data_IF_365642909557
#
_entry.id   IF_365642909557
#
_cell.length_a   1.000
_cell.length_b   1.000
_cell.length_c   1.000
_cell.angle_alpha   90.00
_cell.angle_beta   90.00
_cell.angle_gamma   90.00
#
_symmetry.space_group_name_H-M   'P 1'
#
loop_
_entity.id
_entity.type
_entity.pdbx_description
1 polymer ?
#
# COMPACT_ATOMS: atom_id res chain seq x y z
N UNK A 1 -29.65 -3.74 -2.38
CA UNK A 1 -29.07 -2.29 -1.61
C UNK A 1 -27.49 -2.62 -2.55
N UNK A 2 -27.17 -1.55 -2.89
CA UNK A 2 -26.05 -1.30 -3.50
C UNK A 2 -24.88 -1.37 -2.15
N UNK A 3 -23.89 -1.37 -2.24
CA UNK A 3 -22.94 -1.10 -1.26
C UNK A 3 -21.98 -0.20 -1.98
N UNK A 4 -20.94 0.59 -1.21
CA UNK A 4 -19.85 1.10 -1.01
C UNK A 4 -18.63 0.20 -1.22
N UNK A 5 -17.96 0.02 -2.47
CA UNK A 5 -16.74 -0.59 -2.29
C UNK A 5 -15.50 0.00 -2.36
N UNK A 6 -14.60 -0.64 -1.46
CA UNK A 6 -12.85 -0.01 -1.10
C UNK A 6 -12.59 -1.25 -1.54
N UNK A 7 -11.69 -0.51 -2.72
CA UNK A 7 -10.98 -1.87 -3.77
C UNK A 7 -9.56 -1.74 -3.37
N UNK A 8 -8.94 -2.45 -2.96
CA UNK A 8 -7.37 -2.65 -2.93
C UNK A 8 -7.07 -2.73 -3.83
N UNK A 9 -6.05 -1.92 -4.67
CA UNK A 9 -5.33 -2.60 -5.98
C UNK A 9 -4.03 -2.86 -5.91
N UNK A 10 -3.90 -3.87 -4.49
CA UNK A 10 -2.77 -4.44 -4.52
C UNK A 10 -1.19 -3.71 -4.62
N UNK A 11 0.03 -4.46 -4.84
CA UNK A 11 1.13 -3.81 -5.05
C UNK A 11 1.81 -2.60 -6.12
N UNK A 12 0.37 -2.47 -6.74
CA UNK A 12 0.98 -1.85 -7.85
C UNK A 12 1.09 -2.88 -9.77
N UNK A 13 1.00 -4.04 -9.13
CA UNK A 13 1.59 -5.11 -10.48
C UNK A 13 0.48 -5.14 -10.97
N UNK A 14 -0.38 -4.65 -12.09
CA UNK A 14 -1.98 -4.89 -12.56
C UNK A 14 -2.57 -6.43 -12.55
N UNK A 15 -1.20 -7.37 -12.45
CA UNK A 15 -1.84 -8.55 -12.72
C UNK A 15 -1.85 -9.37 -11.53
N UNK A 16 -1.22 -8.82 -10.50
CA UNK A 16 -1.87 -9.04 -8.70
C UNK A 16 -3.03 -8.75 -8.24
N UNK A 17 -3.86 -8.13 -8.80
CA UNK A 17 -5.33 -7.06 -8.81
C UNK A 17 -6.20 -8.80 -8.61
N UNK A 18 -6.76 -9.03 -7.34
CA UNK A 18 -7.70 -9.77 -6.80
C UNK A 18 -9.14 -10.16 -7.71
N UNK A 19 -9.64 -10.91 -8.75
CA UNK A 19 -10.69 -11.15 -9.19
C UNK A 19 -11.90 -10.64 -8.95
N UNK A 20 -11.97 -10.57 -7.67
CA UNK A 20 -12.98 -10.05 -6.63
C UNK A 20 -12.63 -8.05 -6.98
N UNK A 21 -11.47 -7.82 -6.68
CA UNK A 21 -11.08 -6.46 -7.21
C UNK A 21 -11.72 -5.94 -9.00
N UNK A 22 -11.32 -7.06 -9.50
CA UNK A 22 -11.29 -6.42 -10.73
C UNK A 22 -12.65 -6.03 -11.18
N UNK A 23 -13.46 -7.14 -10.99
CA UNK A 23 -15.10 -7.73 -11.18
C UNK A 23 -15.89 -6.28 -10.49
N UNK A 24 -15.18 -5.59 -9.26
CA UNK A 24 -15.76 -4.96 -8.47
C UNK A 24 -15.56 -2.97 -9.21
N UNK A 25 -14.11 -3.19 -9.45
CA UNK A 25 -14.21 -2.30 -10.80
C UNK A 25 -14.94 -1.83 -12.09
N UNK A 26 -15.03 -3.14 -12.76
CA UNK A 26 -15.81 -3.07 -13.52
C UNK A 26 -17.15 -2.86 -13.93
N UNK A 27 -17.76 -3.41 -12.65
CA UNK A 27 -19.47 -2.75 -12.05
C UNK A 27 -19.52 -1.84 -11.52
N UNK A 28 -18.31 -0.72 -11.07
CA UNK A 28 -18.30 0.26 -10.41
C UNK A 28 -18.88 1.66 -11.52
N UNK A 29 -19.87 2.26 -11.13
CA UNK A 29 -20.43 3.21 -12.39
C UNK A 29 -19.74 4.80 -12.04
N UNK A 30 -19.02 4.78 -10.74
CA UNK A 30 -17.77 5.80 -10.51
C UNK A 30 -16.97 5.79 -9.24
N UNK A 31 -15.83 5.69 -9.76
CA UNK A 31 -14.75 5.50 -8.72
C UNK A 31 -13.64 6.67 -8.06
N UNK A 32 -13.51 6.65 -7.30
CA UNK A 32 -12.91 7.68 -6.81
C UNK A 32 -11.44 7.10 -6.35
N UNK A 33 -10.22 7.70 -6.92
CA UNK A 33 -9.26 7.59 -6.99
C UNK A 33 -7.87 8.67 -6.34
N UNK A 34 -7.13 8.62 -5.57
CA UNK A 34 -6.22 9.26 -5.07
C UNK A 34 -5.22 9.57 -6.47
N UNK A 35 -5.23 10.87 -6.76
CA UNK A 35 -4.45 10.87 -7.93
C UNK A 35 -2.94 10.57 -7.39
N UNK A 36 -1.84 10.80 -9.20
CA UNK A 36 -0.79 9.77 -9.09
C UNK A 36 -1.00 8.25 -9.24
N UNK A 37 -0.03 7.13 -8.04
CA UNK A 37 0.21 5.38 -8.35
C UNK A 37 -1.42 4.87 -8.38
N UNK A 38 -2.84 5.45 -8.13
CA UNK A 38 -3.69 4.60 -8.03
C UNK A 38 -4.18 4.73 -9.25
N UNK A 39 -4.20 5.95 -9.82
CA UNK A 39 -4.69 5.81 -11.76
C UNK A 39 -3.72 5.47 -12.03
N UNK A 40 -2.39 5.79 -12.32
CA UNK A 40 -1.48 5.01 -13.46
C UNK A 40 -1.65 3.54 -12.88
N UNK A 41 -2.23 2.52 -11.96
CA UNK A 41 -2.66 1.30 -11.83
C UNK A 41 -3.73 1.07 -12.87
N UNK A 42 -4.91 2.33 -12.10
CA UNK A 42 -5.88 1.38 -13.37
C UNK A 42 -5.76 1.30 -14.74
N UNK A 43 -4.89 2.80 -14.96
CA UNK A 43 -4.49 2.79 -16.93
C UNK A 43 -3.89 1.80 -17.14
N UNK A 44 -2.91 1.03 -16.40
CA UNK A 44 -2.15 -0.01 -16.92
C UNK A 44 -2.79 -1.20 -16.62
N UNK A 45 -4.50 -1.15 -16.13
CA UNK A 45 -5.48 -2.21 -16.34
C UNK A 45 -6.25 -2.76 -17.45
N UNK A 46 -5.28 -3.29 -18.40
CA UNK A 46 -6.07 -3.82 -19.88
C UNK A 46 -6.92 -4.82 -19.41
N UNK A 47 -7.79 -5.11 -19.52
CA UNK A 47 -8.92 -4.94 -21.38
C UNK A 47 -10.25 -4.10 -20.65
N UNK A 48 -10.07 -2.91 -19.22
CA UNK A 48 -10.81 -2.15 -18.85
C UNK A 48 -10.51 -0.80 -19.75
N UNK A 49 -10.58 -0.70 -20.88
CA UNK A 49 -10.08 0.47 -21.05
C UNK A 49 -11.60 1.68 -21.46
N UNK A 50 -12.66 1.46 -20.66
CA UNK A 50 -13.57 2.63 -20.18
C UNK A 50 -13.40 3.21 -18.72
N UNK A 51 -12.21 2.42 -18.46
CA UNK A 51 -12.42 2.67 -16.79
C UNK A 51 -11.93 4.39 -16.27
N UNK A 52 -11.14 4.54 -16.74
CA UNK A 52 -11.10 5.95 -16.34
C UNK A 52 -11.92 6.98 -16.71
N UNK A 53 -13.38 6.50 -17.45
CA UNK A 53 -14.35 7.67 -17.57
C UNK A 53 -14.96 7.71 -16.65
N UNK A 54 -14.85 6.34 -15.36
CA UNK A 54 -15.61 6.84 -14.61
C UNK A 54 -14.60 7.02 -13.66
N UNK A 55 -13.69 7.24 -13.21
CA UNK A 55 -12.54 8.09 -12.54
C UNK A 55 -13.22 9.28 -11.93
N UNK A 56 -12.96 9.91 -10.95
CA UNK A 56 -13.26 10.54 -10.06
C UNK A 56 -11.69 10.83 -9.10
N UNK A 57 -10.66 11.77 -9.84
CA UNK A 57 -9.64 11.90 -8.94
C UNK A 57 -9.77 12.87 -7.58
N UNK A 58 -8.93 12.81 -6.74
CA UNK A 58 -8.54 13.66 -5.66
C UNK A 58 -7.55 13.53 -4.65
N UNK A 59 -6.76 15.02 -4.90
CA UNK A 59 -5.37 15.08 -4.42
C UNK A 59 -5.48 15.14 -2.82
N UNK A 60 -4.43 13.95 -2.23
CA UNK A 60 -4.11 13.88 -1.28
C UNK A 60 -3.18 14.49 -0.66
N UNK A 61 -2.99 16.13 0.18
CA UNK A 61 -1.70 16.99 0.51
C UNK A 61 -0.83 16.09 1.19
N UNK A 62 0.46 15.84 0.64
CA UNK A 62 1.68 15.36 1.34
C UNK A 62 2.32 15.77 2.02
N UNK A 63 1.78 16.83 2.71
CA UNK A 63 2.58 17.64 3.66
C UNK A 63 2.15 17.41 5.42
N UNK A 64 2.70 17.95 6.15
CA UNK A 64 3.00 17.74 7.45
C UNK A 64 2.06 17.80 8.62
N UNK A 65 1.25 19.01 7.93
CA UNK A 65 -0.20 19.00 8.61
C UNK A 65 -1.93 17.84 8.03
N UNK A 66 -1.59 17.10 9.04
CA UNK A 66 -2.88 16.32 8.85
C UNK A 66 -4.00 16.25 8.70
N UNK A 67 -4.43 17.92 8.91
CA UNK A 67 -5.40 18.57 9.21
C UNK A 67 -6.24 18.27 7.66
N UNK A 68 -5.50 18.97 6.62
CA UNK A 68 -5.17 19.48 5.17
C UNK A 68 -6.07 18.00 4.52
N UNK A 69 -5.54 16.76 5.18
CA UNK A 69 -5.74 15.35 4.80
C UNK A 69 -7.15 15.14 4.67
N UNK A 70 -7.30 15.69 6.36
CA UNK A 70 -8.58 15.25 6.68
C UNK A 70 -10.01 16.08 5.86
N UNK A 71 -9.85 16.98 5.76
CA UNK A 71 -10.67 18.53 5.09
C UNK A 71 -11.20 17.37 3.56
N UNK A 72 -10.07 16.75 2.92
CA UNK A 72 -9.78 15.71 1.63
C UNK A 72 -10.94 14.89 2.05
N UNK A 73 -10.92 14.05 2.76
CA UNK A 73 -11.38 12.71 3.20
C UNK A 73 -12.86 13.27 3.25
N UNK A 74 -13.02 14.15 4.08
CA UNK A 74 -14.61 14.49 4.46
C UNK A 74 -15.08 14.64 3.31
N UNK A 75 -14.66 15.62 2.44
CA UNK A 75 -15.26 15.63 1.14
C UNK A 75 -15.29 14.47 0.36
N UNK A 76 -14.47 13.44 0.06
CA UNK A 76 -14.62 12.45 -0.27
C UNK A 76 -15.60 11.11 -0.31
N UNK A 77 -15.74 11.57 1.58
CA UNK A 77 -16.93 10.65 2.05
C UNK A 77 -18.15 11.09 2.14
N UNK A 78 -18.60 12.44 2.36
CA UNK A 78 -19.68 12.77 1.89
C UNK A 78 -19.74 12.70 0.30
N UNK A 79 -19.20 12.84 -0.78
CA UNK A 79 -19.48 12.58 -2.03
C UNK A 79 -19.69 11.08 -2.08
N UNK A 80 -19.33 10.41 -1.28
CA UNK A 80 -19.15 8.52 -1.70
C UNK A 80 -20.61 8.26 -1.43
N UNK A 81 -21.09 9.54 -0.25
CA UNK A 81 -22.62 8.58 0.41
C UNK A 81 -23.84 9.26 -0.11
N UNK A 82 -23.59 10.72 -0.96
CA UNK A 82 -24.49 11.14 -1.81
C UNK A 82 -24.53 10.19 -2.17
N UNK A 83 -23.82 10.32 -3.75
CA UNK A 83 -24.06 8.99 -4.61
C UNK A 83 -24.71 7.25 -4.46
N UNK A 84 -24.20 7.16 -3.11
CA UNK A 84 -24.67 6.00 -2.47
C UNK A 84 -26.20 6.17 -2.04
N UNK A 85 -26.85 7.28 -1.95
CA UNK A 85 -28.11 7.46 -1.23
C UNK A 85 -29.00 7.86 -2.87
N UNK A 86 -28.33 7.79 -3.68
CA UNK A 86 -28.62 7.67 -5.05
C UNK A 86 -28.88 6.53 -5.52
N UNK A 87 -28.45 5.50 -4.90
CA UNK A 87 -28.56 3.87 -4.94
C UNK A 87 -27.07 3.97 -6.68
N UNK A 88 -25.76 4.37 -6.39
CA UNK A 88 -25.17 4.41 -7.54
C UNK A 88 -24.32 3.45 -7.40
N UNK A 89 -23.95 2.63 -8.19
CA UNK A 89 -22.38 1.35 -7.55
C UNK A 89 -21.53 2.82 -7.81
N UNK A 90 -20.76 2.79 -6.41
CA UNK A 90 -19.34 3.49 -5.79
C UNK A 90 -18.35 3.09 -5.48
N UNK A 91 -17.33 3.35 -5.95
CA UNK A 91 -15.80 2.66 -5.33
C UNK A 91 -15.21 3.85 -5.13
N UNK A 92 -14.18 3.50 -3.96
CA UNK A 92 -12.94 4.01 -3.67
C UNK A 92 -11.51 2.96 -3.62
N UNK A 93 -10.80 3.50 -4.69
CA UNK A 93 -9.38 2.71 -4.71
C UNK A 93 -8.48 3.13 -4.09
N UNK A 94 -7.95 2.22 -3.43
CA UNK A 94 -6.30 2.27 -2.81
C UNK A 94 -5.38 1.66 -3.29
N UNK A 95 -4.10 2.04 -3.38
CA UNK A 95 -2.97 1.42 -3.37
C UNK A 95 -2.59 0.67 -2.27
N UNK A 96 -1.69 -0.75 -2.80
CA UNK A 96 -1.65 -1.57 -1.50
C UNK A 96 -3.21 -2.61 -1.05
N UNK A 97 -2.81 -3.02 0.00
CA UNK A 97 -3.98 -3.40 0.90
C UNK A 97 -4.69 -2.19 2.11
N UNK A 98 -6.16 -1.99 1.62
CA UNK A 98 -6.96 -1.15 2.52
C UNK A 98 -6.29 -1.45 4.10
N UNK A 99 -6.40 -2.89 4.67
CA UNK A 99 -6.42 -2.87 5.77
C UNK A 99 -5.13 -2.86 6.65
N UNK A 100 -4.33 -2.18 5.57
CA UNK A 100 -2.60 -2.13 6.17
C UNK A 100 -2.16 -0.59 5.47
N UNK A 101 -2.07 0.00 6.80
CA UNK A 101 -1.67 1.70 7.25
C UNK A 101 -2.18 2.41 6.15
N UNK A 102 -3.38 2.15 5.63
CA UNK A 102 -4.50 2.89 4.43
C UNK A 102 -5.13 3.77 5.52
N UNK A 103 -5.30 4.70 4.91
CA UNK A 103 -6.18 6.11 5.29
C UNK A 103 -7.25 5.97 4.82
N UNK A 104 -7.92 4.51 4.12
CA UNK A 104 -8.96 4.38 3.49
C UNK A 104 -10.22 3.84 4.72
N UNK A 105 -9.42 3.28 5.65
CA UNK A 105 -10.32 3.30 7.09
C UNK A 105 -11.38 4.08 7.12
N UNK A 106 -10.39 5.26 7.49
CA UNK A 106 -11.05 6.82 7.85
C UNK A 106 -12.01 6.99 7.14
N UNK A 107 -12.27 6.64 5.88
CA UNK A 107 -13.83 7.05 4.78
C UNK A 107 -14.30 5.86 5.57
N UNK A 108 -13.80 4.59 5.74
CA UNK A 108 -15.11 3.41 6.04
C UNK A 108 -16.04 3.16 7.54
N UNK A 109 -15.05 4.21 8.58
CA UNK A 109 -15.52 4.29 9.67
C UNK A 109 -16.66 5.61 9.48
N UNK A 110 -16.37 5.77 8.80
CA UNK A 110 -17.59 7.31 8.67
C UNK A 110 -18.44 6.82 7.82
N UNK A 111 -18.38 6.26 6.85
CA UNK A 111 -19.52 5.86 5.72
C UNK A 111 -20.63 4.71 7.07
N UNK A 112 -19.52 4.31 7.51
CA UNK A 112 -20.60 2.90 8.48
C UNK A 112 -21.32 3.67 9.23
N UNK A 113 -20.66 4.92 10.43
CA UNK A 113 -21.58 5.44 10.88
C UNK A 113 -22.78 6.32 10.37
N UNK A 114 -22.62 6.71 9.27
CA UNK A 114 -23.93 7.28 8.58
C UNK A 114 -24.96 5.80 8.22
N UNK A 115 -24.46 4.49 8.34
CA UNK A 115 -25.55 3.64 8.47
C UNK A 115 -25.30 3.15 6.76
N UNK A 116 -24.19 3.76 5.73
CA UNK A 116 -24.07 3.05 4.59
C UNK A 116 -23.50 1.69 4.56
N UNK A 117 -23.51 1.04 3.69
CA UNK A 117 -23.29 -0.82 3.82
C UNK A 117 -21.92 -0.51 2.83
N UNK A 118 -20.72 -0.96 3.39
CA UNK A 118 -19.59 -0.44 3.07
C UNK A 118 -18.81 -2.16 3.08
N UNK A 119 -18.44 -2.38 1.39
CA UNK A 119 -17.68 -3.66 1.83
C UNK A 119 -15.98 -3.43 0.93
N UNK A 120 -14.78 -3.88 2.13
CA UNK A 120 -14.07 -3.62 1.78
C UNK A 120 -13.15 -5.08 1.13
N UNK A 121 -12.47 -4.80 0.26
CA UNK A 121 -11.93 -5.78 -0.95
C UNK A 121 -10.41 -6.03 -0.62
N UNK A 122 -9.72 -6.76 -0.66
CA UNK A 122 -8.49 -6.98 -0.04
C UNK A 122 -7.55 -7.18 -1.34
N UNK A 123 -6.16 -6.86 -0.97
CA UNK A 123 -5.27 -6.83 -2.24
C UNK A 123 -3.89 -7.11 -1.72
N UNK A 124 -3.19 -7.74 -2.65
CA UNK A 124 -1.99 -8.30 -2.64
C UNK A 124 -1.21 -6.80 -2.03
N UNK A 125 -0.55 -7.06 -0.75
CA UNK A 125 0.04 -6.01 -0.06
C UNK A 125 1.51 -6.32 -1.04
N UNK A 126 2.31 -4.95 -0.94
CA UNK A 126 3.45 -4.95 -1.37
C UNK A 126 4.75 -5.50 -1.06
N UNK A 127 4.78 -5.65 -0.18
CA UNK A 127 6.04 -6.65 0.68
C UNK A 127 5.64 -8.42 0.67
N UNK A 128 4.96 -8.66 0.24
CA UNK A 128 4.36 -9.91 -0.29
C UNK A 128 4.60 -9.92 -1.69
N UNK A 129 4.15 -9.33 -2.11
CA UNK A 129 4.48 -9.48 -3.70
C UNK A 129 6.21 -8.95 -4.59
N UNK A 130 6.38 -8.05 -3.38
CA UNK A 130 7.79 -7.53 -3.93
C UNK A 130 8.92 -9.11 -3.37
N UNK A 131 9.00 -9.38 -2.31
CA UNK A 131 9.45 -10.91 -2.34
C UNK A 131 9.07 -11.91 -2.69
N UNK A 132 8.07 -12.26 -3.16
CA UNK A 132 7.82 -13.30 -4.65
C UNK A 132 8.19 -13.16 -5.60
N UNK A 133 8.12 -11.67 -6.16
CA UNK A 133 9.51 -11.07 -7.56
C UNK A 133 10.90 -10.96 -7.15
N UNK A 134 11.18 -10.98 -5.70
CA UNK A 134 12.47 -11.73 -5.76
C UNK A 134 13.11 -12.92 -5.61
N UNK A 135 12.57 -13.71 -5.46
CA UNK A 135 11.95 -15.54 -5.07
C UNK A 135 12.40 -15.98 -4.26
N UNK A 136 12.49 -14.97 -2.58
CA UNK A 136 12.34 -15.10 -1.34
C UNK A 136 11.35 -15.26 -0.73
N UNK A 137 11.18 -15.99 0.34
CA UNK A 137 10.16 -16.36 1.06
C UNK A 137 10.21 -15.13 1.65
N UNK A 138 8.82 -14.62 2.10
CA UNK A 138 8.80 -13.72 2.77
C UNK A 138 8.96 -14.01 4.33
N UNK A 139 8.83 -15.19 4.90
CA UNK A 139 8.93 -15.42 6.44
C UNK A 139 8.53 -17.45 6.00
N UNK A 140 9.67 -17.75 7.10
CA UNK A 140 10.01 -19.56 6.78
C UNK A 140 8.96 -19.75 8.11
N UNK A 141 9.04 -21.44 8.31
CA UNK A 141 8.49 -21.97 9.29
C UNK A 141 9.14 -21.61 10.14
N UNK A 142 8.36 -21.38 11.54
CA UNK A 142 8.98 -20.80 12.57
C UNK A 142 9.11 -19.50 12.82
N UNK A 143 9.15 -18.59 11.90
CA UNK A 143 9.56 -17.10 12.06
C UNK A 143 8.17 -16.36 12.12
N UNK A 144 8.69 -15.40 12.92
CA UNK A 144 7.04 -14.16 12.96
C UNK A 144 7.80 -13.02 11.63
N UNK A 145 6.78 -12.24 11.42
CA UNK A 145 6.84 -11.13 10.43
C UNK A 145 6.31 -9.78 11.69
N UNK A 146 7.17 -9.43 11.63
CA UNK A 146 6.84 -7.38 12.18
C UNK A 146 6.68 -6.58 11.04
N UNK A 147 6.04 -6.07 11.16
CA UNK A 147 5.53 -5.08 9.83
C UNK A 147 5.69 -3.80 10.56
N UNK A 148 6.23 -2.58 10.46
CA UNK A 148 6.99 -1.57 10.77
C UNK A 148 6.59 -0.24 9.58
N UNK A 149 5.82 0.88 9.93
CA UNK A 149 5.28 1.94 8.99
C UNK A 149 6.02 3.53 9.71
N UNK A 150 6.22 3.27 11.06
CA UNK A 150 6.85 4.27 12.32
C UNK A 150 8.18 3.55 12.83
N UNK A 151 9.53 4.11 12.49
CA UNK A 151 10.44 3.53 13.79
C UNK A 151 10.97 5.02 14.48
N UNK A 152 10.37 4.87 16.20
CA UNK A 152 11.50 6.05 16.96
C UNK A 152 12.05 5.65 17.01
N UNK A 153 12.75 4.29 17.73
CA UNK A 153 13.95 4.00 18.15
C UNK A 153 14.66 2.77 16.92
N UNK A 154 16.00 2.71 17.10
CA UNK A 154 17.16 1.54 16.78
C UNK A 154 15.97 -0.15 16.99
N UNK A 155 15.90 0.14 18.42
CA UNK A 155 15.40 -1.21 18.81
C UNK A 155 14.25 -1.61 18.37
N UNK A 156 13.60 -0.52 17.53
CA UNK A 156 12.24 -0.97 16.94
C UNK A 156 12.11 -2.66 15.65
N UNK A 157 13.62 -1.90 15.56
CA UNK A 157 14.10 -3.35 14.23
C UNK A 157 14.52 -4.28 15.11
N UNK A 158 16.03 -3.50 15.85
CA UNK A 158 16.84 -4.73 16.20
C UNK A 158 16.41 -5.82 17.21
N UNK A 159 14.88 -5.24 18.02
CA UNK A 159 14.46 -6.29 19.01
C UNK A 159 14.04 -7.57 18.18
N UNK A 160 12.91 -6.96 17.48
CA UNK A 160 12.25 -8.37 16.49
C UNK A 160 13.41 -8.73 16.13
N UNK A 161 14.16 -8.54 14.89
CA UNK A 161 15.05 -9.42 14.79
C UNK A 161 16.40 -10.57 15.88
N UNK A 162 16.63 -9.93 16.67
CA UNK A 162 17.33 -10.80 17.71
C UNK A 162 16.37 -12.10 18.30
N UNK A 163 14.75 -11.41 18.36
CA UNK A 163 13.76 -12.32 18.39
C UNK A 163 13.48 -13.66 17.11
N UNK A 164 14.76 -13.58 16.59
CA UNK A 164 14.13 -14.31 15.45
C UNK A 164 12.91 -13.95 14.38
N UNK A 165 12.02 -12.82 14.28
CA UNK A 165 11.22 -12.58 13.07
C UNK A 165 11.96 -11.54 12.39
N UNK A 166 11.31 -11.68 10.73
CA UNK A 166 11.29 -10.90 9.76
C UNK A 166 10.98 -9.51 10.04
N UNK A 167 11.71 -8.80 9.57
CA UNK A 167 10.77 -7.28 10.02
C UNK A 167 10.86 -6.40 8.31
N UNK A 168 9.70 -6.35 8.06
CA UNK A 168 9.29 -5.44 6.92
C UNK A 168 8.82 -3.94 7.40
N UNK A 169 9.68 -2.92 6.35
CA UNK A 169 9.45 -1.82 7.03
C UNK A 169 8.78 -1.27 5.39
N UNK A 170 7.92 -0.34 5.82
CA UNK A 170 7.09 0.21 4.53
C UNK A 170 7.20 1.80 5.15
N UNK A 171 7.47 2.98 3.62
CA UNK A 171 7.60 4.21 3.95
C UNK A 171 9.03 4.37 4.14
N UNK A 172 9.84 3.49 3.79
CA UNK A 172 11.32 3.46 3.84
C UNK A 172 12.13 4.86 3.96
N UNK A 173 11.66 5.85 2.90
CA UNK A 173 12.11 6.86 3.12
C UNK A 173 12.13 7.67 3.80
N UNK A 174 11.39 7.38 4.57
CA UNK A 174 11.38 8.27 6.00
C UNK A 174 12.32 7.85 7.13
N UNK A 175 12.92 7.19 7.05
CA UNK A 175 14.19 6.36 7.48
C UNK A 175 15.13 5.65 7.22
N UNK A 176 15.50 5.80 5.76
CA UNK A 176 16.49 5.49 4.50
C UNK A 176 17.96 5.25 5.71
N UNK A 177 18.34 6.62 6.21
CA UNK A 177 19.59 6.64 6.57
C UNK A 177 19.65 6.28 7.92
N UNK A 178 18.72 5.63 8.74
CA UNK A 178 19.03 5.04 9.94
C UNK A 178 18.73 3.16 9.45
N UNK A 179 18.13 2.84 8.56
CA UNK A 179 18.16 1.30 8.07
C UNK A 179 19.65 1.24 7.21
N UNK A 180 20.31 2.23 6.51
CA UNK A 180 21.12 2.30 5.64
C UNK A 180 22.57 1.74 6.75
N UNK A 181 22.24 2.86 8.05
CA UNK A 181 23.54 2.51 9.26
C UNK A 181 23.38 1.51 9.77
N UNK A 182 22.25 0.68 10.13
CA UNK A 182 21.90 -0.22 10.45
C UNK A 182 22.52 -2.01 10.03
N UNK A 183 22.14 -1.67 8.34
CA UNK A 183 22.60 -2.84 7.61
C UNK A 183 23.78 -2.87 7.42
N UNK A 184 24.85 -1.70 7.60
CA UNK A 184 26.36 -1.45 7.57
C UNK A 184 27.19 -1.99 8.95
N UNK A 185 26.47 -1.57 9.81
CA UNK A 185 26.72 -2.13 11.05
C UNK A 185 26.40 -3.44 11.15
N UNK A 186 25.61 -4.49 10.80
CA UNK A 186 24.79 -5.81 11.22
C UNK A 186 24.91 -6.35 9.71
N UNK A 187 25.44 -7.74 9.56
CA UNK A 187 25.48 -8.09 8.84
C UNK A 187 23.66 -9.03 8.45
N UNK A 188 22.50 -8.03 8.02
CA UNK A 188 21.41 -8.83 8.21
C UNK A 188 21.20 -9.57 6.82
N UNK A 189 20.63 -10.45 5.97
CA UNK A 189 20.08 -10.53 5.24
C UNK A 189 19.06 -9.42 4.87
N UNK A 190 18.74 -9.22 3.72
CA UNK A 190 17.41 -8.27 3.84
C UNK A 190 17.69 -7.96 2.32
N UNK A 191 15.90 -7.78 1.70
CA UNK A 191 15.43 -7.07 0.46
C UNK A 191 15.05 -6.11 0.31
N UNK A 192 15.43 -4.83 -0.31
CA UNK A 192 14.92 -3.82 -0.99
C UNK A 192 14.36 -3.68 -1.73
N UNK A 193 12.99 -2.45 -2.16
CA UNK A 193 12.16 -2.99 -3.31
C UNK A 193 11.74 -1.46 -3.34
N UNK A 194 11.33 -0.92 -4.58
CA UNK A 194 10.85 0.31 -4.93
C UNK A 194 9.88 0.04 -5.71
N UNK A 195 9.40 0.87 -6.35
CA UNK A 195 8.20 1.06 -7.70
C UNK A 195 7.79 -0.34 -8.17
N UNK A 196 7.29 -1.30 -7.48
CA UNK A 196 6.74 -2.28 -7.78
C UNK A 196 5.55 -2.24 -9.05
N UNK A 197 5.60 -3.27 -10.34
CA UNK A 197 4.80 -2.99 -11.25
C UNK A 197 5.57 -1.97 -11.88
N UNK A 198 6.07 -0.72 -11.35
CA UNK A 198 6.34 0.51 -12.68
C UNK A 198 7.79 0.27 -13.40
N UNK A 199 7.97 0.49 -14.72
CA UNK A 199 9.07 0.67 -15.25
C UNK A 199 10.45 1.28 -14.23
N UNK A 200 10.14 1.74 -13.44
CA UNK A 200 11.17 2.01 -12.26
C UNK A 200 11.55 1.04 -11.71
N UNK A 201 10.78 0.08 -11.31
CA UNK A 201 10.95 -1.23 -11.00
C UNK A 201 12.64 -1.50 -10.06
N UNK A 202 13.03 -1.31 -8.96
CA UNK A 202 14.11 -1.85 -8.62
C UNK A 202 14.37 -2.69 -7.59
N UNK A 203 14.79 -3.29 -7.29
CA UNK A 203 14.90 -5.07 -6.41
C UNK A 203 16.77 -4.97 -5.94
N UNK A 204 16.86 -5.30 -4.95
CA UNK A 204 18.46 -5.31 -4.72
C UNK A 204 18.47 -6.59 -3.17
N UNK A 205 19.11 -7.20 -2.81
CA UNK A 205 19.74 -7.41 -2.00
C UNK A 205 21.19 -7.44 -1.85
N UNK A 206 21.77 -6.48 -2.37
CA UNK A 206 23.39 -6.10 -2.44
C UNK A 206 23.54 -4.60 -1.82
N UNK A 207 24.57 -4.59 -0.83
CA UNK A 207 24.49 -3.34 0.39
C UNK A 207 24.31 -2.79 -0.80
N UNK A 208 25.89 -2.49 -1.48
CA UNK A 208 26.48 -1.09 -2.09
C UNK A 208 25.06 -0.57 -2.90
N UNK A 209 24.74 -1.41 -3.70
CA UNK A 209 23.29 -0.98 -4.10
C UNK A 209 22.46 -0.68 -3.94
N UNK A 210 22.29 -0.68 -2.72
CA UNK A 210 21.31 0.01 -1.81
C UNK A 210 21.81 1.29 -0.94
N UNK A 211 22.70 0.81 -0.12
CA UNK A 211 23.30 2.16 -0.20
C UNK A 211 23.89 3.48 -1.40
N UNK A 212 23.55 3.35 -2.05
CA UNK A 212 24.07 4.38 -3.23
C UNK A 212 22.59 5.04 -3.48
N UNK A 213 21.44 4.69 -3.48
CA UNK A 213 20.05 4.72 -3.80
C UNK A 213 19.64 5.84 -2.64
N UNK A 214 18.45 7.07 -3.06
CA UNK A 214 17.62 7.42 -2.36
C UNK A 214 16.38 6.57 -2.25
N UNK A 215 15.98 6.65 -1.40
CA UNK A 215 14.57 5.66 -1.19
C UNK A 215 13.27 6.74 -1.94
N UNK A 216 12.16 6.00 -2.58
CA UNK A 216 11.67 7.14 -2.80
C UNK A 216 10.31 6.74 -1.87
N UNK A 217 9.48 7.44 -2.21
CA UNK A 217 8.31 7.42 -1.02
C UNK A 217 7.64 5.57 -0.97
N UNK A 218 7.06 5.01 -2.58
CA UNK A 218 7.25 3.90 -2.76
C UNK A 218 7.95 2.98 -2.86
N UNK A 219 8.70 2.73 -1.99
CA UNK A 219 9.94 1.92 -0.99
C UNK A 219 9.73 0.92 0.24
N UNK A 220 10.01 -0.22 0.16
CA UNK A 220 9.71 -1.19 0.88
C UNK A 220 11.56 -1.95 1.59
N UNK A 221 11.84 -2.14 2.96
CA UNK A 221 12.87 -3.05 2.75
C UNK A 221 12.34 -4.17 4.02
N UNK A 222 12.25 -5.40 3.42
CA UNK A 222 12.24 -6.96 4.73
C UNK A 222 13.70 -6.88 4.87
N UNK A 223 13.61 -7.27 6.01
CA UNK A 223 15.23 -7.31 7.12
C UNK A 223 14.81 -8.77 7.56
N UNK A 224 15.56 -9.72 7.32
CA UNK A 224 15.68 -11.11 8.11
C UNK A 224 16.76 -11.14 9.26
N UNK A 225 16.61 -11.95 10.22
CA UNK A 225 17.19 -11.89 11.02
C UNK A 225 17.75 -12.90 10.63
N UNK A 226 19.50 -12.86 11.65
CA UNK A 226 20.77 -13.34 11.05
C UNK A 226 20.23 -15.27 10.95
N UNK A 227 21.30 -16.33 10.42
CA UNK A 227 20.97 -17.20 10.50
C UNK A 227 21.90 -17.58 11.97
N UNK A 228 21.30 -18.55 12.99
CA UNK A 228 21.99 -18.84 14.18
C UNK A 228 22.98 -19.90 13.70
#
# INVERSE_FOLDING_TARGET
MSSIKIISLGSGVPDNITLRAFTALKESGVIFAPSGEAVRVLERLKPLEDLLLKVEQFDIPMKKDPSLAAGVYDKVTQRLYDLYMKEQQVSLVTIGDAGIYSSAFKIVAELTKRGAKVEVLPGVPSFVAGMAQAMVPLVEQGQNLTLLSQINTPSDVLTPLANGSVVAIMKLSLYQESIKELLRQGNYPFTYMEWLGDEKQFLTSDLESFLSRTCPYFSIIVIKPQSV
#
